data_IF_044963686787
#
_entry.id   IF_044963686787
#
_cell.length_a   1.000
_cell.length_b   1.000
_cell.length_c   1.000
_cell.angle_alpha   90.00
_cell.angle_beta   90.00
_cell.angle_gamma   90.00
#
_symmetry.space_group_name_H-M   'P 1'
#
loop_
_entity.id
_entity.type
_entity.pdbx_description
1 polymer ?
#
# COMPACT_ATOMS: atom_id res chain seq x y z
N UNK A 1 -15.25 14.33 24.89
CA UNK A 1 -14.61 13.39 25.09
C UNK A 1 -14.63 11.88 24.53
N UNK A 2 -15.55 11.04 25.19
CA UNK A 2 -15.14 9.75 24.65
C UNK A 2 -15.25 9.82 23.08
N UNK A 3 -17.09 10.53 22.82
CA UNK A 3 -17.38 10.24 21.51
C UNK A 3 -16.63 11.34 20.95
N UNK A 4 -15.62 12.09 20.72
CA UNK A 4 -14.65 12.93 20.32
C UNK A 4 -13.61 11.68 19.86
N UNK A 5 -13.35 10.89 20.50
CA UNK A 5 -12.03 9.86 20.56
C UNK A 5 -12.26 8.67 19.86
N UNK A 6 -13.85 7.91 20.01
CA UNK A 6 -14.65 7.62 18.39
C UNK A 6 -15.02 8.11 17.32
N UNK A 7 -15.25 9.22 17.32
CA UNK A 7 -15.20 9.75 16.11
C UNK A 7 -13.39 10.18 15.38
N UNK A 8 -12.58 10.42 16.48
CA UNK A 8 -11.34 10.34 15.64
C UNK A 8 -10.45 8.60 14.98
N UNK A 9 -10.83 7.75 15.79
CA UNK A 9 -10.54 6.42 15.77
C UNK A 9 -11.26 6.19 14.57
N UNK A 10 -12.93 6.40 14.13
CA UNK A 10 -13.14 5.90 13.55
C UNK A 10 -12.47 6.18 11.76
N UNK A 11 -12.31 7.74 11.79
CA UNK A 11 -12.07 8.72 10.59
C UNK A 11 -10.57 8.03 10.30
N UNK A 12 -9.27 8.09 11.22
CA UNK A 12 -8.21 7.26 10.69
C UNK A 12 -8.64 6.19 10.31
N UNK A 13 -9.21 4.46 10.82
CA UNK A 13 -9.91 3.68 10.67
C UNK A 13 -10.17 3.55 8.97
N UNK A 14 -11.35 4.07 8.96
CA UNK A 14 -11.79 4.06 7.24
C UNK A 14 -10.69 4.71 6.83
N UNK A 15 -9.45 5.81 6.65
CA UNK A 15 -8.35 6.83 6.21
C UNK A 15 -7.23 5.05 5.59
N UNK A 16 -7.26 4.43 6.93
CA UNK A 16 -6.32 3.29 6.56
C UNK A 16 -6.71 2.21 5.70
N UNK A 17 -8.41 1.92 5.87
CA UNK A 17 -8.77 1.01 5.52
C UNK A 17 -8.88 1.13 3.86
N UNK A 18 -9.13 2.41 3.71
CA UNK A 18 -9.04 2.71 2.28
C UNK A 18 -7.38 2.48 1.40
N UNK A 19 -6.69 3.36 2.29
CA UNK A 19 -5.19 2.68 1.48
C UNK A 19 -4.95 1.53 1.57
N UNK A 20 -4.81 0.75 2.59
CA UNK A 20 -4.78 -0.69 2.57
C UNK A 20 -5.61 -1.56 1.74
N UNK A 21 -6.65 -0.88 0.79
CA UNK A 21 -7.31 -1.56 0.20
C UNK A 21 -6.49 -1.11 -1.39
N UNK A 22 -6.07 -0.19 -1.58
CA UNK A 22 -5.25 -0.22 -2.98
C UNK A 22 -4.22 -1.53 -3.32
N UNK A 23 -4.07 -1.39 -4.64
CA UNK A 23 -3.08 -2.47 -4.85
C UNK A 23 -1.90 -2.06 -5.32
N UNK A 24 -1.60 -1.91 -4.05
CA UNK A 24 -0.07 -1.20 -3.97
C UNK A 24 0.86 -2.82 -3.35
N UNK A 25 1.62 -3.41 -4.18
CA UNK A 25 2.53 -4.66 -3.63
C UNK A 25 3.41 -4.12 -2.38
N UNK A 26 3.11 -4.62 -1.26
CA UNK A 26 3.24 -4.51 -0.07
C UNK A 26 2.12 -4.38 0.90
N UNK A 27 1.43 -3.34 0.57
CA UNK A 27 0.16 -2.62 1.44
C UNK A 27 -0.94 -4.21 1.25
N UNK A 28 -1.81 -4.90 2.37
CA UNK A 28 -2.62 -5.40 2.35
C UNK A 28 -3.32 -5.80 1.36
N UNK A 29 -4.01 -4.68 0.34
CA UNK A 29 -4.55 -4.72 -0.78
C UNK A 29 -4.02 -5.50 -2.35
N UNK A 30 -2.03 -5.44 -2.08
CA UNK A 30 -1.67 -6.16 -2.97
C UNK A 30 -1.62 -7.59 -2.79
N UNK A 31 -1.95 -8.23 -1.71
CA UNK A 31 -2.17 -9.52 -1.56
C UNK A 31 -3.56 -9.84 -2.04
N UNK A 32 -4.68 -8.69 -2.06
CA UNK A 32 -5.90 -9.21 -2.01
C UNK A 32 -6.18 -9.17 -4.08
N UNK A 33 -5.02 -8.18 -4.45
CA UNK A 33 -5.59 -8.29 -5.79
C UNK A 33 -4.36 -9.74 -6.55
N UNK A 34 -3.18 -9.87 -6.20
CA UNK A 34 -2.69 -11.42 -6.21
C UNK A 34 -3.57 -12.20 -6.12
N UNK A 35 -4.46 -12.10 -5.07
CA UNK A 35 -5.22 -13.63 -4.83
C UNK A 35 -6.81 -13.46 -6.14
N UNK A 36 -6.93 -12.41 -6.28
CA UNK A 36 -8.07 -11.61 -6.93
C UNK A 36 -7.52 -12.54 -8.63
N UNK A 37 -6.19 -12.01 -8.59
CA UNK A 37 -5.76 -12.90 -10.54
C UNK A 37 -5.70 -14.17 -10.13
N UNK A 38 -5.29 -14.74 -9.36
CA UNK A 38 -5.01 -16.32 -9.17
C UNK A 38 -6.45 -16.70 -9.44
N UNK A 39 -7.30 -16.10 -8.59
CA UNK A 39 -9.08 -16.47 -8.58
C UNK A 39 -9.36 -16.62 -10.41
N UNK A 40 -9.29 -15.59 -10.96
CA UNK A 40 -9.27 -15.55 -12.11
C UNK A 40 -8.85 -16.31 -13.71
N UNK A 41 -7.50 -16.11 -13.12
CA UNK A 41 -6.56 -17.17 -13.77
C UNK A 41 -6.81 -19.18 -13.48
N UNK A 42 -7.77 -19.04 -12.47
CA UNK A 42 -8.24 -20.69 -11.86
C UNK A 42 -6.32 -21.43 -11.49
N UNK A 43 -5.16 -20.66 -11.30
CA UNK A 43 -3.77 -21.69 -11.32
C UNK A 43 -3.04 -20.46 -10.30
N UNK A 44 -2.56 -21.10 -9.31
CA UNK A 44 -1.96 -20.77 -7.73
C UNK A 44 -0.38 -20.15 -9.31
N UNK A 45 0.40 -18.42 -8.47
CA UNK A 45 1.16 -18.07 -9.51
C UNK A 45 2.20 -18.92 -8.63
N UNK A 46 3.36 -18.91 -9.25
CA UNK A 46 4.50 -19.31 -8.76
C UNK A 46 5.50 -18.36 -7.77
N UNK A 47 5.90 -18.95 -6.75
CA UNK A 47 6.15 -18.44 -5.89
C UNK A 47 7.51 -17.70 -6.39
N UNK A 48 8.27 -17.94 -7.04
CA UNK A 48 8.94 -16.89 -7.93
C UNK A 48 8.41 -15.51 -8.40
N UNK A 49 7.16 -15.52 -9.04
CA UNK A 49 6.43 -14.49 -9.43
C UNK A 49 5.99 -13.57 -8.23
N UNK A 50 5.33 -14.51 -7.24
CA UNK A 50 5.14 -13.48 -6.20
C UNK A 50 6.27 -13.22 -5.41
N UNK A 51 7.02 -13.31 -5.46
CA UNK A 51 8.47 -12.31 -4.58
C UNK A 51 9.12 -11.52 -5.37
N UNK A 52 8.66 -11.80 -6.85
CA UNK A 52 9.48 -10.92 -7.92
C UNK A 52 8.17 -9.28 -7.69
N UNK A 53 7.08 -9.55 -7.57
CA UNK A 53 5.98 -8.69 -7.82
C UNK A 53 6.00 -8.20 -6.36
N UNK A 54 6.34 -8.36 -5.37
CA UNK A 54 6.77 -8.19 -3.88
C UNK A 54 7.64 -7.21 -3.88
N UNK A 55 8.78 -7.67 -4.50
CA UNK A 55 10.06 -7.24 -4.57
C UNK A 55 10.31 -5.97 -5.18
N UNK A 56 8.79 -6.00 -6.60
CA UNK A 56 9.18 -4.80 -7.53
C UNK A 56 8.18 -3.60 -6.53
N UNK A 57 7.03 -4.03 -6.04
CA UNK A 57 6.29 -3.26 -5.14
C UNK A 57 6.87 -2.81 -3.99
N UNK A 58 7.91 -3.20 -3.25
CA UNK A 58 8.70 -2.54 -2.24
C UNK A 58 9.71 -1.49 -2.81
N UNK A 59 10.25 -2.14 -3.70
CA UNK A 59 11.42 -1.04 -4.59
C UNK A 59 10.54 0.24 -5.06
N UNK A 60 9.62 0.20 -5.58
CA UNK A 60 8.72 1.35 -6.35
C UNK A 60 8.24 2.48 -4.50
N UNK A 61 7.95 1.60 -3.94
CA UNK A 61 7.31 2.52 -2.80
C UNK A 61 8.83 3.42 -1.71
N UNK A 62 9.45 2.61 -2.01
CA UNK A 62 11.04 3.20 -1.29
C UNK A 62 11.27 4.46 -2.56
N UNK A 63 11.46 3.99 -4.09
CA UNK A 63 11.79 4.92 -4.25
C UNK A 63 10.78 5.97 -4.55
N UNK A 64 9.64 6.15 -4.63
CA UNK A 64 8.30 7.30 -4.17
C UNK A 64 8.37 7.84 -3.10
N UNK A 65 8.71 7.05 -1.99
CA UNK A 65 9.07 7.97 -0.38
C UNK A 65 10.27 8.62 -0.67
N UNK A 66 11.33 8.42 -1.44
CA UNK A 66 12.77 9.25 -1.42
C UNK A 66 12.35 10.09 -2.01
N UNK A 67 11.60 9.99 -3.32
CA UNK A 67 11.17 10.82 -4.54
C UNK A 67 10.39 12.73 -3.58
N UNK A 68 9.34 11.73 -2.99
CA UNK A 68 8.45 12.69 -1.95
C UNK A 68 9.31 13.35 -1.31
N UNK A 69 10.11 12.57 0.04
CA UNK A 69 11.25 13.42 0.51
C UNK A 69 12.26 14.35 0.33
N UNK A 70 12.61 13.75 -0.74
CA UNK A 70 13.46 14.92 -2.02
C UNK A 70 12.49 16.02 -2.15
N UNK A 71 11.55 16.19 -2.70
CA UNK A 71 10.54 17.31 -2.72
C UNK A 71 10.20 18.25 -1.74
N UNK A 72 10.07 17.40 -0.95
CA UNK A 72 9.73 17.79 0.23
C UNK A 72 10.67 18.60 1.26
N UNK A 73 12.16 18.44 1.21
CA UNK A 73 13.49 19.19 1.32
C UNK A 73 13.72 20.29 0.44
N UNK A 74 13.43 19.99 -1.03
CA UNK A 74 13.90 20.64 -1.67
C UNK A 74 12.97 22.01 -1.84
N UNK A 75 11.75 21.81 -1.21
CA UNK A 75 10.55 22.96 -0.97
C UNK A 75 11.02 23.71 0.27
N UNK A 76 11.59 23.20 1.13
CA UNK A 76 11.88 23.92 2.47
C UNK A 76 13.32 24.48 2.07
N UNK A 77 14.00 24.35 1.46
CA UNK A 77 14.99 25.11 1.12
C UNK A 77 14.66 25.82 0.78
N UNK A 78 14.18 25.98 -0.81
CA UNK A 78 13.90 27.13 -1.49
C UNK A 78 13.10 28.11 -0.55
#
# INVERSE_FOLDING_TARGET
GFSTLLGLLAIISVNLAFINLLPIPALDGGHIAIVLVEAAIRRPLSLRARMAIQQLGVLLLLTLIAVIFYNDIMRIVR
#
